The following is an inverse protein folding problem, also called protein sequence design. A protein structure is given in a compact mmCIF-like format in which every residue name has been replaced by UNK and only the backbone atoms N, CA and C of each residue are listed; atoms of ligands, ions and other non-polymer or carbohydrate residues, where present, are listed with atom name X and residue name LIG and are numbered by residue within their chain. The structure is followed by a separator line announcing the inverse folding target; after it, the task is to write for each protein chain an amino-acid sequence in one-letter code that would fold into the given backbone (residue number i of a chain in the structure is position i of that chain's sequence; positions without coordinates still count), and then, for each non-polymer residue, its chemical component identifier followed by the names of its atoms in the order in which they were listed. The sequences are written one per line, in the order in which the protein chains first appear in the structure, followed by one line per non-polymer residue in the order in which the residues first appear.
data_IF_265392613896
#
_entry.id   IF_265392613896
#
_cell.length_a   1.000
_cell.length_b   1.000
_cell.length_c   1.000
_cell.angle_alpha   90.00
_cell.angle_beta   90.00
_cell.angle_gamma   90.00
#
_symmetry.space_group_name_H-M   'P 1'
#
loop_
_entity.id
_entity.type
_entity.pdbx_description
1 polymer ?
#
# COMPACT_ATOMS: atom_id res chain seq x y z
N UNK A 1 26.98 -26.83 -27.93
CA UNK A 1 26.13 -25.82 -27.93
C UNK A 1 24.97 -25.42 -28.36
N UNK A 2 24.37 -25.68 -26.96
CA UNK A 2 22.83 -26.21 -26.81
C UNK A 2 22.36 -24.61 -26.50
N UNK A 3 20.84 -23.92 -27.04
CA UNK A 3 20.82 -22.70 -26.75
C UNK A 3 20.49 -22.27 -25.34
N UNK A 4 20.88 -21.50 -24.37
CA UNK A 4 19.82 -20.94 -23.29
C UNK A 4 18.27 -21.25 -23.58
N UNK A 5 17.88 -21.87 -22.21
CA UNK A 5 16.66 -21.91 -22.07
C UNK A 5 15.77 -20.39 -22.07
N UNK A 6 15.31 -19.12 -22.77
CA UNK A 6 14.53 -18.03 -22.85
C UNK A 6 13.65 -18.35 -21.94
N UNK A 7 13.36 -17.61 -20.80
CA UNK A 7 11.96 -18.21 -19.63
C UNK A 7 11.02 -17.28 -20.76
N UNK A 8 10.00 -18.61 -20.52
CA UNK A 8 8.31 -17.90 -21.39
C UNK A 8 7.83 -17.17 -20.54
N UNK A 9 6.98 -16.20 -22.17
CA UNK A 9 6.57 -15.06 -21.04
C UNK A 9 6.69 -14.01 -19.77
N UNK A 10 7.06 -12.50 -20.18
CA UNK A 10 6.78 -11.81 -18.79
C UNK A 10 5.75 -11.42 -18.52
N UNK A 11 4.41 -12.08 -18.65
CA UNK A 11 2.99 -12.33 -17.97
C UNK A 11 3.01 -13.40 -16.81
N UNK A 12 3.93 -14.51 -16.34
CA UNK A 12 4.09 -15.27 -15.95
C UNK A 12 4.50 -15.05 -14.18
N UNK A 13 5.19 -13.83 -14.30
CA UNK A 13 5.97 -12.64 -13.05
C UNK A 13 4.27 -12.59 -12.26
N UNK A 14 3.93 -12.05 -12.47
CA UNK A 14 2.42 -11.76 -11.30
C UNK A 14 1.85 -13.23 -11.41
N UNK A 15 1.32 -14.20 -12.34
CA UNK A 15 0.39 -15.13 -12.08
C UNK A 15 0.56 -16.00 -10.78
N UNK A 16 -0.49 -15.03 -9.88
CA UNK A 16 -1.01 -15.16 -8.78
C UNK A 16 -1.58 -16.62 -8.05
N UNK A 17 -0.52 -17.49 -7.83
CA UNK A 17 -0.92 -18.96 -7.52
C UNK A 17 -1.57 -18.83 -6.43
N UNK A 18 -2.69 -19.89 -5.54
CA UNK A 18 -3.74 -20.30 -4.87
C UNK A 18 -3.65 -18.87 -3.82
N UNK A 19 -5.12 -18.63 -3.96
CA UNK A 19 -5.70 -18.33 -2.56
C UNK A 19 -5.26 -19.04 -1.41
N UNK A 20 -4.85 -19.29 -0.78
CA UNK A 20 -4.65 -19.90 0.53
C UNK A 20 -3.10 -19.27 0.59
N UNK A 21 -2.64 -19.05 0.10
CA UNK A 21 -0.89 -18.77 0.68
C UNK A 21 -0.41 -17.07 0.50
N UNK A 22 -1.23 -15.97 -0.03
CA UNK A 22 -1.31 -14.94 -0.41
C UNK A 22 -1.51 -13.94 0.93
N UNK A 23 -1.00 -14.07 2.06
CA UNK A 23 -1.17 -12.87 2.81
C UNK A 23 -0.53 -11.98 2.97
N UNK A 24 -1.01 -11.19 1.41
CA UNK A 24 -0.21 -10.24 0.80
C UNK A 24 -0.53 -8.78 1.96
N UNK A 25 -0.33 -8.28 2.83
CA UNK A 25 -0.01 -7.00 3.83
C UNK A 25 0.01 -5.83 3.03
N UNK A 26 -1.04 -5.82 2.85
CA UNK A 26 -1.18 -3.70 2.62
C UNK A 26 -1.23 -2.75 3.51
N UNK A 27 -0.28 -1.64 3.35
CA UNK A 27 0.31 -0.57 4.74
C UNK A 27 -0.44 0.18 3.48
N UNK A 28 -1.20 1.21 4.30
CA UNK A 28 -1.78 2.75 3.70
C UNK A 28 -0.95 3.67 4.30
N UNK A 29 0.08 4.63 3.29
CA UNK A 29 0.99 5.49 3.62
C UNK A 29 0.44 6.52 2.88
N UNK A 30 -0.04 7.70 4.44
CA UNK A 30 -0.89 9.20 4.14
C UNK A 30 0.20 10.18 4.75
N UNK A 31 0.56 10.83 3.49
CA UNK A 31 1.52 12.06 3.69
C UNK A 31 0.40 13.41 3.83
N UNK A 32 0.54 13.84 4.96
CA UNK A 32 -0.55 15.35 5.12
C UNK A 32 -0.01 16.09 6.10
N UNK A 33 -0.67 17.31 5.75
CA UNK A 33 0.11 18.90 5.90
C UNK A 33 -1.42 19.99 6.00
N UNK A 34 -1.85 20.21 7.42
CA UNK A 34 -3.18 20.64 7.59
C UNK A 34 -4.36 20.25 7.27
N UNK A 35 -4.70 18.83 7.45
CA UNK A 35 -5.65 17.81 7.16
C UNK A 35 -6.43 17.63 8.05
N UNK A 36 -6.91 18.51 9.38
CA UNK A 36 -7.32 18.61 10.20
C UNK A 36 -8.72 18.13 10.22
N UNK A 37 -9.30 18.68 8.94
CA UNK A 37 -11.25 18.45 8.44
C UNK A 37 -11.22 16.95 7.49
N UNK A 38 -10.10 16.78 7.45
CA UNK A 38 -10.52 15.42 6.45
C UNK A 38 -9.59 14.05 7.03
N UNK A 39 -8.15 14.70 7.68
CA UNK A 39 -7.73 13.13 7.91
C UNK A 39 -8.48 11.91 8.95
N UNK A 40 -9.62 12.26 9.08
CA UNK A 40 -10.48 11.48 10.02
C UNK A 40 -11.10 9.93 8.80
N UNK A 41 -11.78 11.05 7.92
CA UNK A 41 -12.33 10.95 6.11
C UNK A 41 -11.58 9.66 5.92
N UNK A 42 -10.38 10.06 5.79
CA UNK A 42 -9.29 9.84 4.99
C UNK A 42 -8.75 8.33 5.75
N UNK A 43 -8.44 8.35 7.02
CA UNK A 43 -8.26 7.43 7.81
C UNK A 43 -9.40 6.39 7.77
N UNK A 44 -10.67 6.70 7.89
CA UNK A 44 -11.63 6.03 7.55
C UNK A 44 -11.68 5.24 6.41
N UNK A 45 -11.61 5.53 5.10
CA UNK A 45 -11.38 4.97 3.68
C UNK A 45 -10.30 4.15 3.60
N UNK A 46 -9.23 4.11 4.55
CA UNK A 46 -8.49 2.81 4.41
C UNK A 46 -8.03 2.16 5.63
N UNK A 47 -9.49 1.87 6.43
CA UNK A 47 -9.45 1.29 7.42
C UNK A 47 -9.34 -0.28 7.44
N UNK A 48 -9.14 -0.86 5.86
CA UNK A 48 -9.29 -2.23 5.59
C UNK A 48 -8.00 -2.90 5.29
N UNK A 49 -7.15 -1.79 5.33
CA UNK A 49 -5.58 -1.93 5.40
C UNK A 49 -4.95 -2.80 6.40
N UNK A 50 -3.94 -3.15 6.29
CA UNK A 50 -3.43 -4.10 7.63
C UNK A 50 -3.14 -2.96 8.48
N UNK A 51 -2.34 -2.06 8.16
CA UNK A 51 -1.66 -0.80 9.19
C UNK A 51 -1.46 0.82 8.11
N UNK A 52 -1.86 1.33 8.80
CA UNK A 52 -2.06 3.14 8.61
C UNK A 52 -0.41 3.35 9.26
N UNK A 53 -0.13 4.08 8.24
CA UNK A 53 1.21 4.88 8.56
C UNK A 53 1.25 6.28 8.23
N UNK A 54 1.04 7.10 9.01
CA UNK A 54 0.35 8.82 8.85
C UNK A 54 2.28 9.65 9.16
N UNK A 55 2.41 10.38 8.14
CA UNK A 55 3.51 11.30 7.88
C UNK A 55 2.85 13.01 8.29
N UNK A 56 3.13 13.28 9.30
CA UNK A 56 2.73 14.58 9.14
C UNK A 56 4.01 15.59 8.69
N UNK A 57 3.89 16.17 7.48
CA UNK A 57 4.96 17.14 7.03
C UNK A 57 4.87 18.85 7.64
N UNK A 58 4.56 18.45 9.04
CA UNK A 58 4.73 19.77 9.69
C UNK A 58 3.30 20.25 9.67
N UNK A 59 2.33 20.23 10.13
CA UNK A 59 1.27 20.49 10.14
C UNK A 59 1.47 21.54 11.45
N UNK A 60 0.70 22.83 11.12
CA UNK A 60 0.21 23.83 11.65
C UNK A 60 -1.08 24.26 12.61
N UNK A 61 -2.35 22.62 11.96
CA UNK A 61 -3.16 22.68 12.84
C UNK A 61 -3.42 21.52 13.45
N UNK A 62 -4.44 21.30 13.56
CA UNK A 62 -5.30 19.91 14.79
C UNK A 62 -5.15 18.41 14.07
N UNK A 63 -4.11 18.70 12.72
CA UNK A 63 -4.24 17.27 11.98
C UNK A 63 -3.51 15.73 13.11
N UNK A 64 -2.85 16.38 14.04
CA UNK A 64 -2.81 14.76 14.40
C UNK A 64 -3.36 15.09 16.01
N UNK A 65 -4.04 16.02 16.39
CA UNK A 65 -4.91 15.87 18.00
C UNK A 65 -5.87 14.80 17.69
#
# INVERSE_FOLDING_TARGET
MSPDPQPASVDDRYAHGSDAANDSRIIACILTRNEARHIEACLTSVSWTHAQMVVDCGSTDATVD
#
